data_IF_270566869973
#
_entry.id   IF_270566869973
#
_cell.length_a   1.000
_cell.length_b   1.000
_cell.length_c   1.000
_cell.angle_alpha   90.00
_cell.angle_beta   90.00
_cell.angle_gamma   90.00
#
_symmetry.space_group_name_H-M   'P 1'
#
loop_
_entity.id
_entity.type
_entity.pdbx_description
1 polymer ?
#
# COMPACT_ATOMS: atom_id res chain seq x y z
N UNK A 1 42.44 -2.07 -47.56
CA UNK A 1 41.76 -2.91 -46.60
C UNK A 1 41.79 -3.26 -45.26
N UNK A 2 40.93 -2.23 -44.84
CA UNK A 2 41.01 -2.57 -43.00
C UNK A 2 39.87 -3.30 -42.90
N UNK A 3 40.06 -3.68 -41.46
CA UNK A 3 39.40 -4.74 -40.64
C UNK A 3 39.44 -4.64 -39.38
N UNK A 4 38.81 -3.56 -38.96
CA UNK A 4 38.35 -3.42 -37.83
C UNK A 4 37.52 -4.44 -36.63
N UNK A 5 38.09 -4.72 -35.42
CA UNK A 5 38.08 -5.96 -34.59
C UNK A 5 36.92 -4.86 -33.91
N UNK A 6 35.57 -4.79 -33.89
CA UNK A 6 34.72 -4.53 -32.94
C UNK A 6 34.21 -5.71 -31.72
N UNK A 7 35.01 -5.25 -30.72
CA UNK A 7 34.53 -5.82 -29.21
C UNK A 7 33.44 -5.53 -28.95
N UNK A 8 32.21 -6.01 -29.34
CA UNK A 8 31.03 -6.00 -28.68
C UNK A 8 30.98 -6.18 -26.99
N UNK A 9 31.43 -5.09 -26.39
CA UNK A 9 31.25 -5.56 -24.91
C UNK A 9 29.81 -6.24 -24.83
N UNK A 10 29.70 -6.82 -23.92
CA UNK A 10 28.27 -7.16 -23.36
C UNK A 10 28.88 -7.07 -22.18
N UNK A 11 28.03 -5.39 -22.47
CA UNK A 11 26.56 -4.98 -21.11
C UNK A 11 25.75 -5.60 -20.44
N UNK A 12 26.27 -6.78 -19.74
CA UNK A 12 25.28 -7.21 -18.80
C UNK A 12 25.18 -6.64 -17.59
N UNK A 13 24.62 -5.06 -17.76
CA UNK A 13 23.93 -4.24 -17.07
C UNK A 13 23.22 -5.30 -16.28
N UNK A 14 23.56 -5.66 -15.09
CA UNK A 14 22.40 -6.16 -14.20
C UNK A 14 21.48 -5.31 -14.58
N UNK A 15 20.15 -5.32 -14.61
CA UNK A 15 19.15 -4.64 -14.17
C UNK A 15 18.81 -4.77 -13.05
N UNK A 16 19.88 -4.15 -12.20
CA UNK A 16 19.39 -4.15 -10.49
C UNK A 16 17.93 -3.63 -10.65
N UNK A 17 16.82 -4.34 -10.32
CA UNK A 17 15.53 -4.82 -10.11
C UNK A 17 15.20 -3.10 -9.73
N UNK A 18 14.95 -2.26 -10.83
CA UNK A 18 14.08 -0.93 -9.86
C UNK A 18 13.34 -1.17 -8.59
N UNK A 19 13.96 -1.00 -7.65
CA UNK A 19 13.66 -1.19 -6.43
C UNK A 19 11.82 -0.55 -7.13
N UNK A 20 11.19 -1.11 -6.71
CA UNK A 20 9.84 -0.03 -6.64
C UNK A 20 9.35 -0.04 -5.29
N UNK A 21 10.42 0.90 -5.07
CA UNK A 21 10.29 1.13 -3.66
C UNK A 21 9.60 2.50 -3.54
N UNK A 22 8.30 2.12 -2.85
CA UNK A 22 7.14 2.95 -2.60
C UNK A 22 7.57 3.50 -1.50
N UNK A 23 8.14 5.13 -1.96
CA UNK A 23 8.55 5.71 -0.79
C UNK A 23 7.65 7.04 -0.97
N UNK A 24 7.09 7.64 0.16
CA UNK A 24 5.97 8.71 0.11
C UNK A 24 5.36 8.62 0.88
N UNK A 25 4.83 9.78 0.98
CA UNK A 25 3.05 10.17 2.25
C UNK A 25 1.90 10.11 1.38
N UNK A 26 0.97 9.19 1.79
CA UNK A 26 -0.58 9.11 1.43
C UNK A 26 -1.37 9.28 2.28
N UNK A 27 -2.28 9.91 1.64
CA UNK A 27 -3.67 10.15 2.75
C UNK A 27 -5.42 9.54 1.73
N UNK A 28 -5.87 9.24 2.51
CA UNK A 28 -7.51 9.31 2.03
C UNK A 28 -8.46 8.95 3.00
N UNK A 29 -9.20 7.65 2.29
CA UNK A 29 -10.54 7.43 3.01
C UNK A 29 -10.86 5.99 3.69
N UNK A 30 -11.47 5.40 4.20
CA UNK A 30 -11.68 4.69 4.34
C UNK A 30 -13.09 4.26 3.99
N UNK A 31 -13.52 2.99 3.04
CA UNK A 31 -14.80 2.44 2.68
C UNK A 31 -15.40 1.84 2.85
N UNK A 32 -16.23 1.55 3.84
CA UNK A 32 -17.17 0.12 4.02
C UNK A 32 -17.77 -0.25 3.22
N UNK A 33 -17.71 -1.71 2.41
CA UNK A 33 -18.07 -2.47 1.59
C UNK A 33 -19.11 -3.29 2.44
N UNK A 34 -20.23 -3.08 2.21
CA UNK A 34 -21.23 -4.19 2.69
C UNK A 34 -21.29 -5.50 1.89
N UNK A 35 -20.83 -6.13 2.35
CA UNK A 35 -21.79 -7.60 2.62
C UNK A 35 -22.86 -7.99 2.59
N UNK A 36 -23.16 -8.60 1.29
CA UNK A 36 -24.70 -8.89 0.74
C UNK A 36 -25.64 -8.31 2.67
N UNK A 37 -26.63 -7.51 2.46
CA UNK A 37 -27.68 -8.15 4.18
C UNK A 37 -26.83 -7.63 5.25
N UNK A 38 -25.63 -7.53 5.46
CA UNK A 38 -25.17 -6.78 6.71
C UNK A 38 -24.96 -5.34 6.69
N UNK A 39 -25.50 -4.65 8.21
CA UNK A 39 -25.52 -3.59 8.56
C UNK A 39 -24.19 -3.31 9.48
N UNK A 40 -22.78 -2.37 8.10
CA UNK A 40 -21.74 -2.38 8.37
C UNK A 40 -21.93 -0.57 9.24
N UNK A 41 -21.16 -0.37 10.09
CA UNK A 41 -21.10 0.83 10.30
C UNK A 41 -20.22 1.72 9.40
N UNK A 42 -20.84 3.02 8.92
CA UNK A 42 -20.31 3.45 7.83
C UNK A 42 -19.72 4.55 7.92
N UNK A 43 -18.76 4.58 9.22
CA UNK A 43 -17.83 5.62 9.15
C UNK A 43 -16.42 5.70 8.81
N UNK A 44 -16.95 6.90 7.89
CA UNK A 44 -15.14 7.29 7.07
C UNK A 44 -13.96 7.86 7.91
N UNK A 45 -13.75 7.19 7.99
CA UNK A 45 -11.89 7.42 8.86
C UNK A 45 -11.39 7.71 7.77
N UNK A 46 -10.58 8.98 8.16
CA UNK A 46 -9.20 9.71 7.82
C UNK A 46 -8.12 8.57 7.99
N UNK A 47 -7.17 8.39 6.87
CA UNK A 47 -6.11 7.64 6.89
C UNK A 47 -4.64 8.14 6.38
N UNK A 48 -3.80 8.18 6.91
CA UNK A 48 -2.69 8.83 6.31
C UNK A 48 -1.62 7.24 6.58
N UNK A 49 -0.55 7.46 5.69
CA UNK A 49 0.30 6.42 5.46
C UNK A 49 2.03 6.58 4.81
N UNK A 50 2.81 6.24 5.77
CA UNK A 50 4.19 7.08 4.96
C UNK A 50 4.83 5.44 4.93
N UNK A 51 4.96 5.12 3.58
CA UNK A 51 6.16 4.43 3.19
C UNK A 51 8.03 4.99 3.16
N UNK A 52 8.48 4.35 4.17
CA UNK A 52 9.92 4.60 3.85
C UNK A 52 11.09 3.21 4.18
N UNK A 53 11.59 3.62 3.03
CA UNK A 53 12.62 1.90 3.12
C UNK A 53 11.67 0.80 3.23
N UNK A 54 10.82 0.96 2.31
CA UNK A 54 10.51 -0.56 2.29
C UNK A 54 9.39 -0.65 3.51
N UNK A 55 9.09 0.03 4.52
CA UNK A 55 8.08 0.01 5.50
C UNK A 55 6.93 0.72 5.01
N UNK A 56 5.66 0.32 5.46
CA UNK A 56 4.37 1.04 5.43
C UNK A 56 4.31 1.43 7.14
N UNK A 57 3.78 2.34 7.22
CA UNK A 57 3.07 2.67 8.54
C UNK A 57 1.83 3.67 8.37
N UNK A 58 0.80 3.04 8.91
CA UNK A 58 -0.31 3.72 8.73
C UNK A 58 -0.97 4.14 9.56
N UNK A 59 -1.41 5.60 9.89
CA UNK A 59 -2.56 5.70 10.52
C UNK A 59 -3.55 5.88 10.37
N UNK A 60 -4.95 5.48 11.95
CA UNK A 60 -6.43 5.83 11.07
C UNK A 60 -6.78 6.27 12.32
N UNK A 61 -7.22 7.68 12.10
CA UNK A 61 -7.94 7.95 12.98
C UNK A 61 -9.85 8.24 13.03
N UNK A 62 -10.02 7.25 14.14
CA UNK A 62 -11.89 6.99 14.13
C UNK A 62 -12.29 8.45 14.17
N UNK A 63 -13.02 8.76 13.25
CA UNK A 63 -13.91 9.90 13.46
C UNK A 63 -15.10 10.08 14.06
N UNK A 64 -15.39 8.78 15.32
CA UNK A 64 -16.34 8.32 16.55
C UNK A 64 -15.64 8.42 17.67
N UNK A 65 -14.55 8.44 17.88
CA UNK A 65 -14.40 8.36 19.38
C UNK A 65 -12.41 8.86 19.52
N UNK A 66 -11.86 9.18 18.18
CA UNK A 66 -10.95 10.00 18.00
C UNK A 66 -9.52 9.30 18.50
N UNK A 67 -10.21 7.91 18.57
CA UNK A 67 -8.69 6.85 18.85
C UNK A 67 -7.79 6.86 17.32
N UNK A 68 -6.52 6.75 17.46
CA UNK A 68 -5.66 6.39 17.12
C UNK A 68 -5.54 4.92 16.75
N UNK A 69 -5.15 4.63 15.26
CA UNK A 69 -4.66 3.02 15.30
C UNK A 69 -3.30 3.06 14.18
N UNK A 70 -2.38 2.75 14.77
CA UNK A 70 -1.08 2.62 13.84
C UNK A 70 -1.44 0.65 13.59
N UNK A 71 -0.77 0.77 12.12
CA UNK A 71 -0.35 -0.50 11.13
C UNK A 71 1.01 -0.30 10.73
N UNK A 72 1.99 -1.34 10.89
CA UNK A 72 2.81 -1.53 10.63
C UNK A 72 2.97 -2.82 9.16
N UNK A 73 3.55 -2.93 8.10
CA UNK A 73 3.61 -3.27 7.53
C UNK A 73 4.66 -3.40 6.05
N UNK A 74 5.63 -4.34 5.74
CA UNK A 74 6.52 -4.15 4.57
C UNK A 74 5.99 -4.74 2.55
N UNK A 75 6.27 -3.96 2.25
CA UNK A 75 6.24 -3.38 0.80
C UNK A 75 7.07 -4.56 0.19
N UNK A 76 6.49 -5.53 -0.77
CA UNK A 76 7.12 -6.54 -1.30
C UNK A 76 6.73 -6.42 -2.92
N UNK A 77 7.29 -5.73 -4.02
CA UNK A 77 7.20 -5.38 -5.22
C UNK A 77 6.25 -4.23 -4.91
N UNK A 78 4.83 -4.43 -5.55
CA UNK A 78 3.56 -3.24 -5.84
C UNK A 78 2.77 -4.01 -4.87
N UNK A 79 3.14 -4.71 -4.00
CA UNK A 79 1.91 -5.66 -2.43
C UNK A 79 2.31 -4.59 -1.81
N UNK A 80 1.48 -4.91 -0.40
CA UNK A 80 1.85 -4.33 1.24
C UNK A 80 1.20 -5.03 1.64
N UNK A 81 1.21 -6.13 2.75
CA UNK A 81 0.36 -6.56 3.96
C UNK A 81 0.65 -6.28 5.21
N UNK A 82 -0.40 -5.40 5.97
CA UNK A 82 -0.30 -4.59 6.75
C UNK A 82 -1.10 -5.57 8.14
N UNK A 83 -0.42 -5.30 9.53
CA UNK A 83 -1.15 -6.44 10.20
C UNK A 83 -1.72 -5.15 11.65
N UNK A 84 -2.67 -4.70 11.91
CA UNK A 84 -2.86 -4.16 12.76
C UNK A 84 -2.55 -5.15 14.95
N UNK A 85 -3.02 -4.49 15.38
CA UNK A 85 -2.80 -4.69 16.84
C UNK A 85 -3.90 -5.93 17.35
N UNK A 86 -4.90 -5.32 16.81
CA UNK A 86 -6.28 -6.39 16.43
C UNK A 86 -6.18 -7.39 15.87
N UNK A 87 -5.02 -7.81 14.64
CA UNK A 87 -4.75 -8.82 14.12
C UNK A 87 -6.04 -8.72 12.60
N UNK A 88 -6.11 -7.55 12.56
CA UNK A 88 -6.68 -7.01 11.01
C UNK A 88 -5.79 -7.15 10.32
N UNK A 89 -6.18 -8.35 9.17
CA UNK A 89 -4.74 -7.59 8.27
C UNK A 89 -5.30 -7.02 7.10
N UNK A 90 -4.42 -6.19 6.32
CA UNK A 90 -5.00 -5.14 5.23
C UNK A 90 -3.84 -5.70 4.31
N UNK A 91 -4.41 -6.41 2.93
CA UNK A 91 -3.50 -6.66 2.04
C UNK A 91 -3.94 -6.12 0.59
N UNK A 92 -3.19 -5.22 0.01
CA UNK A 92 -3.33 -4.19 -0.90
C UNK A 92 -2.05 -4.34 -2.47
N UNK A 93 -2.81 -3.51 -3.24
CA UNK A 93 -1.09 -3.04 -4.12
C UNK A 93 -1.34 -1.72 -4.24
N UNK A 94 0.06 -1.24 -4.51
CA UNK A 94 0.26 0.08 -5.34
C UNK A 94 0.02 0.14 -6.86
N UNK A 95 -0.31 1.47 -7.05
CA UNK A 95 -0.56 1.49 -8.67
C UNK A 95 -0.07 3.01 -8.85
N UNK A 96 1.23 3.01 -9.58
CA UNK A 96 1.28 4.20 -9.63
C UNK A 96 1.18 5.33 -8.33
N UNK A 97 0.17 6.37 -8.13
CA UNK A 97 0.37 7.63 -7.11
C UNK A 97 -0.74 7.24 -6.21
N UNK A 98 -1.65 5.90 -6.08
CA UNK A 98 -2.74 5.29 -5.86
C UNK A 98 -2.47 3.76 -5.05
N UNK A 99 -2.77 3.80 -3.79
CA UNK A 99 -3.18 2.65 -3.06
C UNK A 99 -4.62 2.12 -2.84
N UNK A 100 -4.82 0.86 -2.93
CA UNK A 100 -5.71 0.04 -2.70
C UNK A 100 -5.76 -1.23 -1.96
N UNK A 101 -6.71 -1.27 -0.59
CA UNK A 101 -6.73 -2.55 -0.09
C UNK A 101 -7.70 -3.11 0.21
N UNK A 102 -8.19 -4.18 0.72
CA UNK A 102 -8.98 -4.80 1.47
C UNK A 102 -8.68 -5.30 2.84
N UNK A 103 -9.78 -5.18 4.03
CA UNK A 103 -10.29 -6.07 5.14
C UNK A 103 -10.98 -6.62 5.53
N UNK A 104 -11.44 -8.06 5.94
CA UNK A 104 -12.60 -8.63 6.71
C UNK A 104 -12.61 -9.15 8.04
N UNK A 105 -13.39 -9.01 8.44
CA UNK A 105 -14.20 -9.82 9.26
C UNK A 105 -15.14 -10.39 8.45
N UNK A 106 -15.35 -11.96 8.79
CA UNK A 106 -16.39 -12.58 8.07
C UNK A 106 -18.27 -12.07 8.36
N UNK A 107 -18.52 -10.69 8.46
CA UNK A 107 -19.72 -10.03 8.27
C UNK A 107 -19.68 -8.64 6.80
N UNK A 108 -18.26 -8.15 7.45
CA UNK A 108 -17.81 -6.65 6.89
C UNK A 108 -16.92 -6.90 6.12
N UNK A 109 -16.46 -6.32 4.66
CA UNK A 109 -15.22 -5.90 4.07
C UNK A 109 -15.17 -4.34 3.72
N UNK A 110 -13.80 -4.18 3.91
CA UNK A 110 -13.86 -2.80 3.94
C UNK A 110 -12.76 -2.69 2.99
N UNK A 111 -13.14 -1.48 2.32
CA UNK A 111 -11.62 -0.91 1.31
C UNK A 111 -11.13 0.60 1.90
N UNK A 112 -9.74 0.42 1.97
CA UNK A 112 -8.81 1.32 1.86
C UNK A 112 -8.33 2.20 0.60
N UNK A 113 -8.64 3.13 0.00
CA UNK A 113 -8.22 4.08 -0.76
C UNK A 113 -7.44 4.93 -0.42
N UNK A 114 -5.94 5.43 -0.68
CA UNK A 114 -5.06 6.40 -0.38
C UNK A 114 -4.48 7.15 -1.46
N UNK A 115 -4.07 8.34 -1.85
CA UNK A 115 -3.72 8.73 -2.76
C UNK A 115 -2.41 9.75 -2.52
N UNK A 116 -1.22 9.29 -2.75
CA UNK A 116 0.03 9.98 -2.60
C UNK A 116 -0.30 11.40 -2.69
N UNK A 117 0.51 12.17 -1.42
CA UNK A 117 0.61 13.48 -0.73
C UNK A 117 1.42 13.79 -2.00
N UNK A 118 1.61 15.38 -2.88
CA UNK A 118 2.40 15.56 -3.73
C UNK A 118 3.42 16.79 -2.68
#
# INVERSE_FOLDING_TARGET
>A
MGGAMLLLGTLTGQAVAADTRHDGTWTGTYHPVQALGAKCNTNTTKRSMVVKDGVATMRTTSARNGAERIYTGTVNGDLLDMVSDDELIYSGTFTGNHYRATTGRGLCTNGIDLDRVQ
#
